data_IF_879565892475
#
_entry.id   IF_879565892475
#
_cell.length_a   1.000
_cell.length_b   1.000
_cell.length_c   1.000
_cell.angle_alpha   90.00
_cell.angle_beta   90.00
_cell.angle_gamma   90.00
#
_symmetry.space_group_name_H-M   'P 1'
#
loop_
_entity.id
_entity.type
_entity.pdbx_description
1 polymer ?
#
# COMPACT_ATOMS: atom_id res chain seq x y z
N UNK A 1 58.29 -39.59 -87.96
CA UNK A 1 57.30 -41.07 -87.95
C UNK A 1 56.07 -40.18 -87.61
N UNK A 2 54.57 -40.37 -88.18
CA UNK A 2 53.83 -40.10 -87.89
C UNK A 2 53.32 -41.12 -86.82
N UNK A 3 52.29 -40.22 -85.79
CA UNK A 3 51.81 -41.37 -84.49
C UNK A 3 50.68 -42.07 -85.07
N UNK A 4 50.70 -43.79 -84.79
CA UNK A 4 49.84 -44.20 -84.92
C UNK A 4 48.46 -43.66 -85.20
N UNK A 5 47.15 -44.34 -86.05
CA UNK A 5 45.72 -43.65 -85.34
C UNK A 5 45.21 -44.18 -84.63
N UNK A 6 45.69 -45.01 -84.00
CA UNK A 6 45.70 -45.97 -82.65
C UNK A 6 45.80 -45.45 -81.41
N UNK A 7 47.21 -44.16 -81.39
CA UNK A 7 47.82 -43.86 -80.48
C UNK A 7 46.98 -42.52 -80.10
N UNK A 8 46.33 -42.16 -81.36
CA UNK A 8 46.07 -40.96 -81.35
C UNK A 8 44.25 -40.94 -80.32
N UNK A 9 43.78 -42.04 -80.82
CA UNK A 9 42.40 -42.42 -79.83
C UNK A 9 42.46 -42.70 -78.74
N UNK A 10 43.59 -43.17 -78.49
CA UNK A 10 44.09 -43.37 -77.07
C UNK A 10 44.23 -42.28 -76.27
N UNK A 11 44.96 -41.11 -76.63
CA UNK A 11 45.16 -39.65 -76.06
C UNK A 11 44.12 -39.12 -76.26
N UNK A 12 42.98 -39.11 -76.69
CA UNK A 12 41.63 -38.46 -77.16
C UNK A 12 40.86 -39.06 -75.72
N UNK A 13 40.56 -40.63 -75.74
CA UNK A 13 40.45 -41.21 -74.43
C UNK A 13 40.59 -40.98 -73.05
N UNK A 14 42.27 -40.75 -73.32
CA UNK A 14 42.71 -40.33 -71.61
C UNK A 14 42.44 -38.71 -71.41
N UNK A 15 42.53 -37.93 -72.62
CA UNK A 15 41.85 -36.50 -72.42
C UNK A 15 40.21 -36.25 -71.71
N UNK A 16 39.55 -36.70 -72.24
CA UNK A 16 38.13 -37.03 -72.26
C UNK A 16 37.88 -37.64 -70.60
N UNK A 17 38.57 -38.68 -70.36
CA UNK A 17 38.79 -39.55 -68.63
C UNK A 17 39.22 -37.98 -67.69
N UNK A 18 40.00 -37.28 -68.30
CA UNK A 18 40.82 -36.42 -67.86
C UNK A 18 39.69 -34.98 -66.90
N UNK A 19 39.06 -34.86 -67.96
CA UNK A 19 38.03 -33.63 -68.19
C UNK A 19 36.74 -34.15 -67.53
N UNK A 20 36.32 -35.50 -67.51
CA UNK A 20 35.29 -35.96 -66.66
C UNK A 20 35.81 -36.18 -65.18
N UNK A 21 36.41 -36.50 -65.11
CA UNK A 21 37.75 -36.04 -63.26
C UNK A 21 37.67 -34.94 -62.82
N UNK A 22 37.91 -34.03 -63.83
CA UNK A 22 37.95 -32.88 -63.07
C UNK A 22 36.32 -32.37 -63.05
N UNK A 23 35.71 -32.51 -63.86
CA UNK A 23 34.21 -32.24 -63.72
C UNK A 23 33.45 -32.71 -62.28
N UNK A 24 33.89 -34.06 -62.55
CA UNK A 24 33.35 -34.28 -61.42
C UNK A 24 34.12 -34.14 -59.64
N UNK A 25 35.26 -33.97 -59.80
CA UNK A 25 36.10 -33.25 -58.87
C UNK A 25 35.85 -31.68 -58.46
N UNK A 26 35.49 -31.20 -58.99
CA UNK A 26 34.59 -29.92 -58.95
C UNK A 26 33.50 -29.75 -58.37
N UNK A 27 32.59 -30.94 -58.90
CA UNK A 27 31.33 -30.99 -58.31
C UNK A 27 31.06 -31.76 -57.08
N UNK A 28 32.31 -32.31 -56.84
CA UNK A 28 32.11 -32.58 -55.16
C UNK A 28 32.51 -31.47 -54.38
N UNK A 29 33.89 -30.76 -54.61
CA UNK A 29 34.00 -29.59 -53.98
C UNK A 29 32.66 -28.94 -53.87
N UNK A 30 32.04 -28.16 -54.50
CA UNK A 30 30.81 -27.62 -55.14
C UNK A 30 29.60 -28.07 -53.93
N UNK A 31 29.56 -29.50 -53.71
CA UNK A 31 29.07 -29.92 -52.43
C UNK A 31 29.17 -30.06 -50.80
N UNK A 32 30.62 -30.45 -51.01
CA UNK A 32 31.05 -30.10 -49.80
C UNK A 32 31.19 -28.27 -48.97
N UNK A 33 31.26 -28.19 -50.12
CA UNK A 33 31.08 -26.25 -50.02
C UNK A 33 29.65 -25.74 -49.51
N UNK A 34 28.73 -26.51 -50.28
CA UNK A 34 27.33 -26.12 -49.98
C UNK A 34 26.88 -26.61 -48.71
N UNK A 35 27.36 -27.97 -48.26
CA UNK A 35 26.99 -28.61 -46.37
C UNK A 35 27.54 -27.69 -46.18
N UNK A 36 28.90 -27.23 -46.06
CA UNK A 36 29.82 -26.03 -45.03
C UNK A 36 29.08 -25.34 -44.62
N UNK A 37 28.29 -24.36 -45.79
CA UNK A 37 27.85 -23.26 -45.62
C UNK A 37 26.57 -23.49 -44.92
N UNK A 38 25.59 -24.39 -45.91
CA UNK A 38 24.39 -24.84 -45.03
C UNK A 38 24.41 -25.15 -43.46
N UNK A 39 25.44 -25.70 -42.97
CA UNK A 39 26.06 -26.30 -41.62
C UNK A 39 26.17 -24.77 -40.70
N UNK A 40 27.15 -24.01 -41.31
CA UNK A 40 27.33 -22.38 -40.18
C UNK A 40 26.05 -21.70 -40.65
N UNK A 41 25.33 -21.78 -41.66
CA UNK A 41 24.04 -20.69 -41.27
C UNK A 41 22.97 -20.90 -40.88
N UNK A 42 22.76 -22.46 -40.85
CA UNK A 42 21.88 -23.03 -39.76
C UNK A 42 21.94 -22.82 -38.43
N UNK A 43 23.34 -23.12 -38.40
CA UNK A 43 23.86 -22.67 -36.94
C UNK A 43 23.72 -21.27 -36.30
N UNK A 44 24.01 -20.64 -37.30
CA UNK A 44 23.50 -18.79 -37.19
C UNK A 44 22.54 -18.54 -37.02
N UNK A 45 21.35 -18.91 -37.66
CA UNK A 45 20.28 -18.68 -37.46
C UNK A 45 19.68 -19.35 -36.31
N UNK A 46 19.90 -20.74 -35.73
CA UNK A 46 19.50 -21.30 -34.27
C UNK A 46 19.75 -20.51 -33.06
N UNK A 47 21.46 -19.86 -33.59
CA UNK A 47 21.88 -19.32 -32.35
C UNK A 47 21.78 -17.96 -31.91
N UNK A 48 20.90 -17.19 -32.86
CA UNK A 48 20.41 -16.32 -33.49
C UNK A 48 18.92 -15.93 -33.06
N UNK A 49 18.39 -17.01 -33.15
CA UNK A 49 16.85 -16.95 -32.48
C UNK A 49 17.15 -17.45 -30.57
N UNK A 50 17.89 -18.54 -30.51
CA UNK A 50 18.01 -18.85 -28.97
C UNK A 50 18.42 -17.96 -28.10
N UNK A 51 19.27 -16.86 -28.79
CA UNK A 51 19.41 -15.54 -27.86
C UNK A 51 18.09 -14.80 -27.70
N UNK A 52 17.15 -14.45 -28.42
CA UNK A 52 16.43 -13.70 -28.97
C UNK A 52 15.33 -14.02 -27.74
N UNK A 53 14.78 -15.78 -27.65
CA UNK A 53 14.23 -16.27 -26.88
C UNK A 53 14.98 -16.14 -25.61
N UNK A 54 16.21 -16.46 -25.24
CA UNK A 54 16.51 -16.19 -23.85
C UNK A 54 16.74 -14.73 -23.03
N UNK A 55 16.54 -13.65 -24.15
CA UNK A 55 15.87 -12.30 -23.22
C UNK A 55 14.83 -12.33 -23.08
N UNK A 56 13.71 -12.65 -23.90
CA UNK A 56 12.37 -12.89 -23.98
C UNK A 56 11.65 -13.36 -22.45
N UNK A 57 12.59 -14.60 -22.43
CA UNK A 57 12.21 -15.63 -21.16
C UNK A 57 12.74 -14.37 -19.57
N UNK A 58 14.02 -14.00 -20.15
CA UNK A 58 14.31 -13.34 -18.98
C UNK A 58 13.93 -11.94 -18.69
N UNK A 59 13.07 -11.41 -19.49
CA UNK A 59 12.15 -10.28 -18.80
C UNK A 59 11.06 -10.72 -18.34
N UNK A 60 10.47 -11.92 -19.13
CA UNK A 60 9.41 -12.71 -18.21
C UNK A 60 9.37 -13.33 -17.20
N UNK A 61 10.88 -13.59 -16.44
CA UNK A 61 11.41 -13.89 -14.97
C UNK A 61 11.45 -12.86 -14.54
N UNK A 62 12.15 -11.51 -14.67
CA UNK A 62 12.25 -10.84 -14.15
C UNK A 62 10.54 -9.58 -13.78
N UNK A 63 9.96 -9.98 -14.83
CA UNK A 63 8.25 -8.74 -14.61
C UNK A 63 7.60 -9.74 -13.64
N UNK A 64 7.86 -10.95 -13.66
CA UNK A 64 6.78 -11.98 -12.57
C UNK A 64 7.78 -11.61 -11.35
N UNK A 65 9.08 -11.96 -11.21
CA UNK A 65 9.30 -11.81 -9.85
C UNK A 65 9.03 -10.05 -8.96
N UNK A 66 9.28 -9.04 -9.92
CA UNK A 66 8.57 -7.95 -9.57
C UNK A 66 7.28 -7.53 -9.23
N UNK A 67 6.19 -8.22 -9.81
CA UNK A 67 4.90 -8.58 -9.72
C UNK A 67 4.96 -9.20 -8.33
N UNK A 68 5.48 -10.35 -7.37
CA UNK A 68 5.78 -11.33 -6.54
C UNK A 68 6.16 -10.16 -5.97
N UNK A 69 6.86 -9.40 -5.48
CA UNK A 69 7.32 -8.53 -4.53
C UNK A 69 6.04 -7.98 -4.51
N UNK A 70 5.87 -7.32 -5.21
CA UNK A 70 4.01 -6.21 -4.98
C UNK A 70 3.07 -6.64 -4.32
N UNK A 71 2.88 -7.54 -5.10
CA UNK A 71 2.12 -8.77 -4.36
C UNK A 71 2.12 -9.31 -2.64
N UNK A 72 3.17 -9.25 -2.36
CA UNK A 72 3.73 -10.00 -1.15
C UNK A 72 3.50 -8.38 -0.13
N UNK A 73 3.97 -7.32 -0.73
CA UNK A 73 4.16 -6.16 0.33
C UNK A 73 2.55 -5.85 -0.01
N UNK A 74 1.88 -5.85 -0.62
CA UNK A 74 0.33 -5.33 -0.61
C UNK A 74 -0.10 -6.03 0.42
N UNK A 75 0.13 -7.56 0.20
CA UNK A 75 -0.60 -8.60 1.40
C UNK A 75 -0.32 -8.40 2.81
N UNK A 76 1.09 -7.90 3.11
CA UNK A 76 1.29 -7.34 4.22
C UNK A 76 1.26 -5.73 4.53
N UNK A 77 1.38 -5.44 3.59
CA UNK A 77 0.58 -3.82 4.14
C UNK A 77 -0.91 -4.01 4.25
N UNK A 78 -1.93 -4.52 4.05
CA UNK A 78 -3.09 -5.19 3.86
C UNK A 78 -3.02 -5.75 5.31
N UNK A 79 -2.81 -6.87 5.94
CA UNK A 79 -2.46 -7.10 6.86
C UNK A 79 -1.76 -6.06 8.53
N UNK A 80 -0.74 -5.33 8.11
CA UNK A 80 -0.95 -4.66 8.86
C UNK A 80 -1.78 -3.86 9.57
N UNK A 81 -2.66 -3.28 8.26
CA UNK A 81 -3.86 -1.90 8.47
C UNK A 81 -5.18 -3.01 9.12
N UNK A 82 -5.18 -4.03 8.74
CA UNK A 82 -6.14 -5.04 9.39
C UNK A 82 -5.56 -4.64 10.91
N UNK A 83 -4.86 -5.40 11.04
CA UNK A 83 -4.66 -4.74 13.25
C UNK A 83 -4.41 -3.76 13.40
N UNK A 84 -4.29 -2.44 12.66
CA UNK A 84 -4.06 -1.23 13.30
C UNK A 84 -5.64 -0.65 13.33
N UNK A 85 -6.30 -0.97 12.34
CA UNK A 85 -8.00 -1.18 12.04
C UNK A 85 -8.66 -1.73 13.68
N UNK A 86 -8.58 -2.97 13.79
CA UNK A 86 -9.13 -3.53 14.74
C UNK A 86 -8.68 -2.87 15.79
N UNK A 87 -6.93 -2.57 16.22
CA UNK A 87 -6.82 -1.79 17.74
C UNK A 87 -7.90 -0.55 17.66
N UNK A 88 -7.94 0.13 16.79
CA UNK A 88 -8.39 1.39 16.99
C UNK A 88 -10.26 1.04 17.04
N UNK A 89 -10.71 0.51 16.30
CA UNK A 89 -11.74 -0.53 16.93
C UNK A 89 -12.36 -0.83 18.73
N UNK A 90 -11.02 -1.24 19.03
CA UNK A 90 -11.01 -1.56 20.28
C UNK A 90 -11.16 -0.65 20.87
N UNK A 91 -10.12 0.31 20.70
CA UNK A 91 -10.03 1.74 21.32
C UNK A 91 -11.32 2.62 21.24
N UNK A 92 -12.47 2.65 20.28
CA UNK A 92 -13.04 3.40 20.22
C UNK A 92 -14.56 2.95 20.64
N UNK A 93 -14.49 1.38 20.83
CA UNK A 93 -15.38 0.33 21.79
C UNK A 93 -15.33 0.74 23.06
N UNK A 94 -14.13 0.61 23.54
CA UNK A 94 -13.88 1.14 25.36
C UNK A 94 -14.27 2.30 25.51
N UNK A 95 -14.14 3.16 24.75
CA UNK A 95 -13.99 4.77 24.62
C UNK A 95 -15.96 5.19 24.63
N UNK A 96 -16.37 4.24 23.54
CA UNK A 96 -18.38 3.93 23.96
C UNK A 96 -18.68 3.32 25.17
N UNK A 97 -17.98 2.52 25.89
CA UNK A 97 -18.62 1.86 26.81
C UNK A 97 -18.09 2.88 28.06
N UNK A 98 -17.22 3.88 28.11
CA UNK A 98 -16.42 4.63 28.99
C UNK A 98 -17.74 5.53 29.01
N UNK A 99 -17.99 5.97 27.56
CA UNK A 99 -19.31 6.82 27.93
C UNK A 99 -20.39 6.87 28.62
N UNK A 100 -21.16 5.52 27.98
CA UNK A 100 -22.50 5.39 28.13
C UNK A 100 -21.84 4.82 30.14
N UNK A 101 -21.29 4.45 30.60
CA UNK A 101 -20.73 4.15 31.95
C UNK A 101 -20.85 5.35 32.72
N UNK A 102 -20.28 6.87 32.04
CA UNK A 102 -20.88 7.74 32.24
C UNK A 102 -22.05 8.48 32.59
N UNK A 103 -22.75 7.91 31.64
CA UNK A 103 -24.25 8.05 31.23
C UNK A 103 -24.86 7.84 32.32
N UNK A 104 -24.58 6.70 32.61
CA UNK A 104 -24.91 6.03 33.91
C UNK A 104 -25.38 6.95 34.96
N UNK A 105 -23.93 7.10 35.12
CA UNK A 105 -23.74 8.30 36.55
C UNK A 105 -24.68 9.27 36.74
N UNK A 106 -25.02 9.86 35.42
CA UNK A 106 -25.31 11.52 34.90
C UNK A 106 -27.30 10.82 35.64
N UNK A 107 -27.31 9.64 35.87
CA UNK A 107 -28.80 8.93 36.54
C UNK A 107 -28.73 8.62 38.18
N UNK A 108 -27.52 8.97 38.44
CA UNK A 108 -27.75 8.70 39.67
C UNK A 108 -27.76 9.96 40.59
N UNK A 109 -28.87 10.07 41.79
CA UNK A 109 -29.23 11.73 41.99
C UNK A 109 -28.44 12.05 43.26
N UNK A 110 -27.43 10.96 43.84
CA UNK A 110 -26.09 11.52 44.92
C UNK A 110 -25.42 11.66 43.93
N UNK A 111 -24.41 10.85 43.04
CA UNK A 111 -23.29 11.11 42.30
C UNK A 111 -23.45 12.27 41.64
N UNK A 112 -24.29 12.70 40.98
CA UNK A 112 -23.94 13.41 40.04
C UNK A 112 -24.28 14.95 40.75
N UNK A 113 -24.91 15.75 41.30
CA UNK A 113 -25.01 16.43 42.09
C UNK A 113 -24.06 17.06 42.89
N UNK A 114 -22.97 16.00 43.66
CA UNK A 114 -21.62 16.61 43.88
C UNK A 114 -20.50 16.48 42.36
N UNK A 115 -20.92 15.93 41.82
CA UNK A 115 -19.69 15.79 40.47
C UNK A 115 -19.80 17.11 39.34
N UNK A 116 -21.04 17.89 39.75
CA UNK A 116 -21.41 19.02 39.39
C UNK A 116 -20.78 20.08 39.82
N UNK A 117 -21.10 19.82 41.26
CA UNK A 117 -20.62 21.07 42.29
C UNK A 117 -19.42 21.10 42.17
N UNK A 118 -18.32 20.37 41.88
CA UNK A 118 -16.86 20.37 41.29
C UNK A 118 -16.29 20.75 40.37
N UNK A 119 -16.89 20.35 39.24
CA UNK A 119 -17.07 20.47 37.63
C UNK A 119 -17.49 21.98 37.62
N UNK A 120 -18.39 22.58 38.36
CA UNK A 120 -18.95 24.01 37.69
C UNK A 120 -17.42 24.89 38.93
N UNK A 121 -16.80 24.33 40.17
CA UNK A 121 -16.22 24.77 40.92
C UNK A 121 -14.81 24.94 39.95
N UNK A 122 -14.56 24.14 39.55
CA UNK A 122 -13.41 23.82 38.78
C UNK A 122 -13.41 24.84 37.43
N UNK A 123 -14.53 24.80 37.13
CA UNK A 123 -14.43 25.89 35.88
C UNK A 123 -14.55 27.47 36.40
N UNK A 124 -15.10 28.06 37.47
CA UNK A 124 -14.66 29.38 37.85
C UNK A 124 -13.43 29.61 38.30
N UNK A 125 -12.23 28.78 38.74
CA UNK A 125 -11.22 28.62 39.19
C UNK A 125 -10.41 29.00 38.12
N UNK A 126 -10.16 28.41 36.59
CA UNK A 126 -9.82 28.33 35.81
C UNK A 126 -10.17 29.77 35.10
N UNK A 127 -11.63 30.40 35.20
CA UNK A 127 -12.30 31.70 34.03
C UNK A 127 -11.35 32.73 34.85
N UNK A 128 -11.76 33.02 36.47
CA UNK A 128 -11.41 34.09 37.13
C UNK A 128 -12.17 35.16 36.94
N UNK A 129 -13.23 35.61 36.24
CA UNK A 129 -13.57 36.69 35.52
C UNK A 129 -14.76 36.80 36.69
N UNK A 130 -15.16 38.01 36.69
CA UNK A 130 -16.06 38.99 37.65
C UNK A 130 -17.85 38.10 37.31
N UNK A 131 -17.59 38.11 36.08
CA UNK A 131 -19.35 37.91 35.27
C UNK A 131 -18.80 36.15 34.61
N UNK A 132 -19.48 35.21 34.66
CA UNK A 132 -19.88 33.83 34.02
C UNK A 132 -21.15 33.46 34.36
N UNK A 133 -21.06 32.83 32.35
CA UNK A 133 -22.67 32.51 31.98
C UNK A 133 -22.28 31.12 32.08
N UNK A 134 -22.97 30.03 32.46
CA UNK A 134 -22.98 28.85 32.49
C UNK A 134 -24.29 28.44 31.54
N UNK A 135 -23.90 27.34 30.23
CA UNK A 135 -24.82 26.92 29.39
C UNK A 135 -24.62 25.67 30.17
N UNK A 136 -26.19 24.70 30.20
CA UNK A 136 -25.97 23.36 30.89
C UNK A 136 -27.44 23.01 30.02
N UNK A 137 -27.94 21.40 30.13
CA UNK A 137 -28.65 20.61 29.34
C UNK A 137 -29.97 21.57 30.24
N UNK A 138 -31.04 21.00 29.31
CA UNK A 138 -32.46 21.42 29.89
C UNK A 138 -33.00 20.64 31.29
N UNK A 139 -32.57 19.33 31.42
CA UNK A 139 -33.01 18.71 32.91
C UNK A 139 -32.06 19.28 33.71
N UNK A 140 -30.90 19.53 33.47
CA UNK A 140 -30.31 19.88 34.79
C UNK A 140 -30.17 20.96 35.32
N UNK A 141 -30.89 22.38 34.72
CA UNK A 141 -31.14 23.67 35.15
C UNK A 141 -31.09 23.72 36.93
N UNK A 142 -32.33 22.86 37.28
CA UNK A 142 -33.07 23.35 38.74
C UNK A 142 -31.21 22.66 39.67
N UNK A 143 -30.70 21.45 39.36
CA UNK A 143 -29.41 21.27 39.94
C UNK A 143 -28.10 22.00 39.86
N UNK A 144 -28.21 22.65 38.69
CA UNK A 144 -26.82 23.62 38.43
C UNK A 144 -27.41 25.04 39.18
N UNK A 145 -28.19 25.52 39.27
CA UNK A 145 -28.84 26.49 39.99
C UNK A 145 -28.79 26.03 41.59
N UNK A 146 -29.25 24.96 41.99
CA UNK A 146 -28.67 25.07 43.49
C UNK A 146 -26.87 25.07 43.54
N UNK A 147 -26.31 24.02 42.82
CA UNK A 147 -24.72 24.47 42.82
C UNK A 147 -24.15 25.82 42.99
N UNK A 148 -24.75 26.60 41.98
CA UNK A 148 -24.14 27.85 42.13
C UNK A 148 -24.10 28.17 43.29
N UNK A 149 -25.21 27.99 43.82
CA UNK A 149 -25.67 29.00 45.60
C UNK A 149 -24.40 28.36 46.64
N UNK A 150 -23.61 26.92 46.22
CA UNK A 150 -23.47 26.36 46.91
C UNK A 150 -21.59 26.84 46.81
N UNK A 151 -21.55 27.12 45.24
CA UNK A 151 -20.12 27.25 44.80
C UNK A 151 -19.83 28.58 45.28
N UNK A 152 -20.81 29.61 45.14
CA UNK A 152 -20.12 30.99 44.94
C UNK A 152 -19.65 31.34 46.34
N UNK A 153 -20.02 31.16 47.66
CA UNK A 153 -19.23 31.35 48.78
C UNK A 153 -18.23 30.50 49.02
N UNK A 154 -17.85 29.38 48.54
CA UNK A 154 -16.32 28.67 48.31
C UNK A 154 -15.14 29.74 47.34
N UNK A 155 -15.90 29.47 46.08
CA UNK A 155 -15.05 30.48 45.14
C UNK A 155 -14.95 31.87 45.74
N UNK A 156 -15.39 32.19 46.47
CA UNK A 156 -15.19 33.97 47.39
C UNK A 156 -14.06 33.81 48.42
N UNK A 157 -14.15 32.67 49.16
CA UNK A 157 -12.80 32.23 50.24
C UNK A 157 -11.65 32.00 49.68
N UNK A 158 -11.90 31.36 48.64
CA UNK A 158 -10.37 31.12 48.06
C UNK A 158 -9.93 32.63 47.25
N UNK A 159 -10.41 33.00 46.34
CA UNK A 159 -10.10 33.79 44.96
C UNK A 159 -10.63 35.59 45.70
N UNK A 160 -11.38 35.79 46.92
CA UNK A 160 -11.41 37.42 47.35
C UNK A 160 -12.31 37.82 46.30
N UNK A 161 -12.47 37.36 45.36
CA UNK A 161 -13.22 38.48 44.07
C UNK A 161 -14.83 37.98 43.70
N UNK A 162 -15.78 38.80 44.32
CA UNK A 162 -16.99 38.97 43.95
C UNK A 162 -17.26 38.16 42.60
N UNK A 163 -18.29 37.27 42.34
CA UNK A 163 -18.37 36.49 41.20
C UNK A 163 -20.13 36.45 41.40
N UNK A 164 -20.60 36.79 39.83
CA UNK A 164 -21.95 37.09 39.19
C UNK A 164 -21.90 35.52 38.28
N UNK A 165 -22.58 34.64 38.74
CA UNK A 165 -22.99 33.60 37.80
C UNK A 165 -24.60 33.73 37.11
N UNK A 166 -24.65 33.65 36.35
CA UNK A 166 -26.28 33.39 35.05
C UNK A 166 -25.95 32.16 34.18
N UNK A 167 -27.18 31.57 34.30
CA UNK A 167 -27.88 31.00 33.39
C UNK A 167 -28.14 31.47 32.03
N UNK A 168 -27.49 30.55 31.10
CA UNK A 168 -27.72 30.96 29.86
C UNK A 168 -29.11 30.43 29.38
N UNK A 169 -30.48 31.40 29.64
CA UNK A 169 -31.57 30.77 29.26
C UNK A 169 -32.16 30.63 27.74
N UNK A 170 -31.10 30.99 26.62
CA UNK A 170 -31.98 31.12 25.58
C UNK A 170 -30.70 30.17 24.52
N UNK A 171 -29.77 29.34 25.09
CA UNK A 171 -28.68 28.40 24.48
C UNK A 171 -28.68 26.92 25.22
N UNK A 172 -29.26 26.14 25.17
CA UNK A 172 -28.73 24.90 26.01
C UNK A 172 -27.78 24.10 25.20
N UNK A 173 -27.30 23.03 25.95
CA UNK A 173 -26.46 21.66 25.08
C UNK A 173 -27.37 20.78 24.72
N UNK A 174 -27.86 20.24 23.69
CA UNK A 174 -27.92 19.25 23.20
C UNK A 174 -28.27 17.92 24.41
N UNK A 175 -29.75 17.19 24.23
CA UNK A 175 -29.84 15.89 25.10
C UNK A 175 -28.77 15.06 24.96
N UNK A 176 -28.14 14.33 23.43
CA UNK A 176 -27.96 13.35 22.84
C UNK A 176 -25.97 13.58 23.08
N UNK A 177 -25.41 14.12 24.19
CA UNK A 177 -24.47 13.70 24.71
C UNK A 177 -23.58 13.42 25.68
#
# INVERSE_FOLDING_TARGET
MALSDADVQKQIKHMMAFIEQEANEKAEEIDAKAEEEFNIEKGRLVQTQRLKIMEYYEKKEKQIEQQKKIQMSNLMNQARLKVLKARDDMISEMLNEARQRLGNIAKDPARYPALMDGLILQGLYQLLEPKVTIRCRKQDVQMVQASIQRNIPIYKSAVKINIEVRIDQDNFIPPDV
#
